data_IF_367237095916
#
_entry.id   IF_367237095916
#
_cell.length_a   1.000
_cell.length_b   1.000
_cell.length_c   1.000
_cell.angle_alpha   90.00
_cell.angle_beta   90.00
_cell.angle_gamma   90.00
#
_symmetry.space_group_name_H-M   'P 1'
#
loop_
_entity.id
_entity.type
_entity.pdbx_description
1 polymer ?
#
# COMPACT_ATOMS: atom_id res chain seq x y z
N UNK A 1 5.34 14.00 -16.67
CA UNK A 1 4.89 12.76 -15.63
C UNK A 1 4.78 13.71 -13.82
N UNK A 2 3.98 14.12 -13.16
CA UNK A 2 3.58 14.53 -11.49
C UNK A 2 4.05 14.09 -11.06
N UNK A 3 5.84 14.21 -10.57
CA UNK A 3 6.71 13.80 -9.58
C UNK A 3 6.11 14.73 -8.33
N UNK A 4 5.00 14.51 -7.85
CA UNK A 4 4.78 14.62 -5.90
C UNK A 4 5.52 14.51 -5.41
N UNK A 5 5.98 15.28 -4.59
CA UNK A 5 7.18 15.25 -4.04
C UNK A 5 7.01 13.73 -2.63
N UNK A 6 6.14 13.66 -2.44
CA UNK A 6 5.54 12.42 -1.42
C UNK A 6 5.64 11.14 -2.12
N UNK A 7 5.46 10.90 -3.28
CA UNK A 7 5.75 9.82 -4.15
C UNK A 7 7.33 9.81 -4.29
N UNK A 8 7.87 10.43 -4.43
CA UNK A 8 9.31 10.49 -4.63
C UNK A 8 10.13 10.66 -3.36
N UNK A 9 9.63 10.77 -2.77
CA UNK A 9 10.43 10.22 -1.07
C UNK A 9 9.92 9.02 -0.43
N UNK A 10 8.52 8.26 -0.75
CA UNK A 10 8.36 7.46 -0.60
C UNK A 10 9.07 6.23 -1.53
N UNK A 11 8.81 6.66 -2.51
CA UNK A 11 10.21 5.55 -3.78
C UNK A 11 11.45 5.29 -3.16
N UNK A 12 12.00 6.00 -2.14
CA UNK A 12 13.12 6.39 -1.25
C UNK A 12 13.09 5.27 -0.42
N UNK A 13 11.86 5.72 0.07
CA UNK A 13 11.65 4.58 1.44
C UNK A 13 11.58 2.87 1.10
N UNK A 14 10.84 2.48 -0.06
CA UNK A 14 11.22 1.27 -0.46
C UNK A 14 12.07 0.72 -0.59
N UNK A 15 13.18 1.84 -1.66
CA UNK A 15 14.60 1.17 -1.77
C UNK A 15 14.99 1.23 -3.07
N UNK A 16 16.17 1.45 -3.55
CA UNK A 16 16.84 1.32 -5.04
C UNK A 16 16.12 0.31 -5.80
N UNK A 17 15.69 0.74 -7.03
CA UNK A 17 15.15 -0.20 -7.88
C UNK A 17 13.56 -0.53 -7.73
N UNK A 18 12.94 0.33 -6.88
CA UNK A 18 11.58 0.22 -7.12
C UNK A 18 10.78 1.49 -7.82
N UNK A 19 10.38 0.73 -8.67
CA UNK A 19 9.30 1.88 -9.31
C UNK A 19 8.03 1.98 -9.26
N UNK A 20 7.50 3.72 -9.24
CA UNK A 20 5.95 4.33 -9.14
C UNK A 20 5.38 3.38 -10.11
N UNK A 21 4.17 2.89 -9.48
CA UNK A 21 3.74 2.04 -10.38
C UNK A 21 2.11 2.78 -10.26
N UNK A 22 1.88 2.91 -8.65
CA UNK A 22 -0.04 3.66 -8.92
C UNK A 22 0.26 4.27 -7.37
N UNK A 23 -0.72 5.33 -7.42
CA UNK A 23 -1.08 6.17 -6.00
C UNK A 23 -2.54 6.62 -5.69
N UNK A 24 -3.09 5.99 -4.89
CA UNK A 24 -4.53 5.48 -4.90
C UNK A 24 -5.03 6.21 -3.23
N UNK A 25 -5.87 7.60 -3.63
CA UNK A 25 -6.28 8.78 -2.55
C UNK A 25 -7.82 8.02 -1.92
N UNK A 26 -7.34 7.49 -0.57
CA UNK A 26 -8.53 6.94 0.16
C UNK A 26 -8.87 7.92 0.95
N UNK A 27 -10.34 7.62 1.44
CA UNK A 27 -11.36 6.10 0.65
C UNK A 27 -11.44 7.42 -0.76
N UNK A 28 -11.31 8.31 -0.96
CA UNK A 28 -11.66 8.88 -2.42
C UNK A 28 -10.83 9.87 -2.48
N UNK A 29 -10.86 10.53 -3.65
CA UNK A 29 -9.94 11.73 -4.83
C UNK A 29 -10.39 13.32 -3.58
N UNK A 30 -11.88 13.14 -3.16
CA UNK A 30 -12.20 14.28 -2.92
C UNK A 30 -12.06 14.24 -1.14
N UNK A 31 -12.21 13.89 -0.45
CA UNK A 31 -11.71 13.31 1.10
C UNK A 31 -10.88 12.15 1.28
N UNK A 32 -9.50 12.77 0.82
CA UNK A 32 -8.02 11.52 1.06
C UNK A 32 -7.48 11.94 2.45
N UNK A 33 -7.98 11.25 3.24
CA UNK A 33 -7.43 11.11 4.64
C UNK A 33 -6.43 10.29 4.54
N UNK A 34 -5.91 9.19 3.59
CA UNK A 34 -4.76 8.53 3.26
C UNK A 34 -4.01 8.42 1.62
N UNK A 35 -3.01 8.24 0.97
CA UNK A 35 -2.34 8.03 0.28
C UNK A 35 -1.55 6.62 -0.05
N UNK A 36 -2.26 5.78 -0.73
CA UNK A 36 -1.52 4.36 -0.58
C UNK A 36 -0.94 4.37 -1.69
N UNK A 37 0.57 4.46 -1.94
CA UNK A 37 1.40 4.25 -3.06
C UNK A 37 1.94 3.05 -3.17
N UNK A 38 1.73 2.17 -4.35
CA UNK A 38 2.78 1.47 -4.83
C UNK A 38 3.70 1.62 -5.89
N UNK A 39 4.69 0.54 -5.25
CA UNK A 39 6.16 0.38 -6.12
C UNK A 39 6.39 -0.97 -6.59
N UNK A 40 7.00 -1.26 -7.99
CA UNK A 40 7.27 -2.44 -8.03
C UNK A 40 8.32 -2.93 -8.67
N UNK A 41 9.50 -3.94 -8.53
CA UNK A 41 10.83 -4.32 -8.51
C UNK A 41 10.88 -5.60 -8.86
N UNK A 42 10.68 -6.00 -10.00
CA UNK A 42 9.95 -7.21 -11.25
C UNK A 42 9.30 -8.07 -10.52
N UNK A 43 9.94 -8.93 -9.21
CA UNK A 43 8.95 -10.28 -8.61
C UNK A 43 8.34 -9.42 -7.53
N UNK A 44 8.85 -7.85 -6.80
CA UNK A 44 8.48 -7.88 -5.52
C UNK A 44 7.71 -6.42 -5.95
N UNK A 45 7.28 -6.36 -4.71
CA UNK A 45 5.88 -5.18 -4.47
C UNK A 45 6.33 -4.58 -3.12
N UNK A 46 6.04 -2.56 -2.76
CA UNK A 46 6.61 -2.64 -1.95
C UNK A 46 5.47 -1.49 -1.98
N UNK A 47 4.34 -1.00 -0.55
CA UNK A 47 2.95 -0.58 -0.63
C UNK A 47 3.59 0.37 0.62
N UNK A 48 3.47 1.90 0.62
CA UNK A 48 3.39 2.69 1.96
C UNK A 48 2.27 3.22 2.02
N UNK A 49 1.79 3.78 3.07
CA UNK A 49 0.06 4.36 3.39
C UNK A 49 0.97 6.19 3.82
N UNK A 50 0.60 7.07 3.21
CA UNK A 50 0.95 8.72 3.77
C UNK A 50 -0.02 8.93 3.98
N UNK A 51 -0.16 9.71 5.03
CA UNK A 51 -1.18 9.79 6.40
C UNK A 51 -1.62 11.85 5.83
N UNK A 52 -2.77 12.04 4.74
CA UNK A 52 -3.20 13.12 4.59
C UNK A 52 -3.68 13.83 5.63
N UNK A 53 -4.24 13.28 6.80
CA UNK A 53 -5.08 14.55 7.67
C UNK A 53 -4.52 15.64 8.55
N UNK A 54 -3.31 16.31 8.00
CA UNK A 54 -2.18 17.02 7.81
C UNK A 54 -1.87 17.30 9.44
N UNK A 55 -1.21 16.36 10.17
CA UNK A 55 -0.92 16.94 11.38
C UNK A 55 -1.21 15.81 12.84
N UNK A 56 -2.53 15.19 12.78
CA UNK A 56 -2.70 14.08 13.97
C UNK A 56 -2.44 12.47 13.47
N UNK A 57 -1.62 12.11 14.68
CA UNK A 57 -1.47 10.45 14.21
C UNK A 57 -2.53 9.82 14.63
N UNK A 58 -2.60 9.02 13.41
CA UNK A 58 -3.94 8.52 13.50
C UNK A 58 -3.62 6.58 13.05
N UNK A 59 -4.44 5.62 13.60
CA UNK A 59 -3.73 4.32 13.76
C UNK A 59 -4.45 3.97 12.17
N UNK A 60 -3.52 3.67 11.80
CA UNK A 60 -2.45 2.66 10.31
C UNK A 60 -2.56 1.81 10.56
N UNK A 61 -2.92 0.37 9.61
CA UNK A 61 -2.65 -0.64 9.34
C UNK A 61 -2.46 -0.81 7.63
N UNK A 62 -1.17 -1.01 7.53
CA UNK A 62 -0.45 -1.75 5.91
C UNK A 62 -0.51 -2.77 6.00
N UNK A 63 -1.53 -3.95 5.21
CA UNK A 63 -0.93 -5.59 5.32
C UNK A 63 -0.42 -5.48 3.61
N UNK A 64 0.95 -6.01 3.65
CA UNK A 64 0.71 -6.66 1.95
C UNK A 64 0.96 -7.97 2.05
N UNK A 65 0.37 -9.12 1.36
CA UNK A 65 0.49 -10.60 0.91
C UNK A 65 0.55 -10.82 -0.25
N UNK A 66 1.96 -12.04 -0.42
CA UNK A 66 1.76 -12.68 -1.24
C UNK A 66 1.02 -13.91 -1.51
N UNK A 67 0.20 -13.65 -3.18
CA UNK A 67 -1.03 -14.68 -3.41
C UNK A 67 -2.11 -14.59 -2.50
N UNK A 68 -2.55 -15.72 -2.05
CA UNK A 68 -3.30 -15.79 -0.80
C UNK A 68 -2.62 -16.35 0.45
N UNK A 69 -1.53 -15.99 0.27
CA UNK A 69 -0.89 -16.35 1.67
C UNK A 69 -0.49 -15.44 2.33
N UNK A 70 -1.82 -14.89 3.47
CA UNK A 70 -2.01 -13.85 4.13
C UNK A 70 -0.81 -13.82 5.59
N UNK A 71 -0.55 -15.22 5.84
CA UNK A 71 0.55 -14.90 7.00
C UNK A 71 1.88 -14.89 7.12
N UNK A 72 2.21 -15.21 5.44
CA UNK A 72 3.65 -14.68 4.50
C UNK A 72 3.90 -13.52 3.84
N UNK A 73 2.45 -12.42 4.77
CA UNK A 73 2.69 -11.26 4.43
C UNK A 73 2.90 -10.39 5.30
N UNK A 74 4.06 -9.21 4.78
CA UNK A 74 4.56 -8.16 5.89
C UNK A 74 3.20 -7.29 6.23
N UNK A 75 3.46 -6.53 7.49
CA UNK A 75 1.86 -5.38 7.96
C UNK A 75 2.71 -4.84 8.49
N UNK A 76 2.87 -3.42 8.66
CA UNK A 76 2.90 -2.59 9.49
C UNK A 76 1.82 -1.86 10.09
N UNK A 77 1.70 -1.55 11.28
CA UNK A 77 0.73 -1.13 12.08
C UNK A 77 0.97 -0.70 13.33
N UNK A 78 -0.06 0.55 13.56
CA UNK A 78 0.90 1.44 14.49
C UNK A 78 -0.18 2.88 14.88
N UNK A 79 0.26 3.75 15.50
CA UNK A 79 -0.32 5.39 15.59
C UNK A 79 0.95 6.51 14.46
N UNK A 80 0.67 6.68 13.48
CA UNK A 80 1.02 7.31 12.35
C UNK A 80 0.98 8.58 12.44
N UNK A 81 1.88 9.40 12.53
CA UNK A 81 1.79 11.22 11.98
C UNK A 81 2.12 11.39 10.60
N UNK A 82 3.10 10.51 9.72
CA UNK A 82 3.45 10.66 8.56
C UNK A 82 2.91 9.94 7.73
N UNK A 83 3.71 8.63 8.04
CA UNK A 83 3.45 7.22 7.18
C UNK A 83 3.08 5.85 8.18
N UNK A 84 2.74 4.65 7.22
CA UNK A 84 2.51 3.46 7.43
C UNK A 84 3.33 2.83 6.46
N UNK A 85 4.37 1.85 6.99
CA UNK A 85 4.75 1.14 6.03
C UNK A 85 7.04 1.60 6.04
N UNK A 86 7.47 1.07 4.89
CA UNK A 86 7.30 0.41 3.82
C UNK A 86 6.98 -0.95 4.40
N UNK A 87 5.85 -1.76 3.35
CA UNK A 87 5.77 -3.11 3.83
C UNK A 87 6.04 -3.75 2.41
N UNK A 88 6.50 -5.01 2.37
CA UNK A 88 6.97 -5.59 1.54
C UNK A 88 6.21 -6.81 0.88
N UNK A 89 6.15 -7.43 -0.65
CA UNK A 89 5.59 -8.77 -0.48
C UNK A 89 6.34 -9.29 -2.09
N UNK A 90 6.30 -10.58 -2.31
CA UNK A 90 6.86 -11.42 -3.45
C UNK A 90 6.14 -12.17 -4.07
N UNK A 91 6.22 -12.22 -5.29
CA UNK A 91 5.75 -13.12 -5.83
C UNK A 91 6.02 -14.61 -5.30
N UNK A 92 6.78 -15.04 -4.57
CA UNK A 92 7.68 -16.19 -4.58
C UNK A 92 6.27 -17.47 -3.76
N UNK A 93 5.00 -16.80 -3.50
CA UNK A 93 4.07 -17.60 -3.30
C UNK A 93 3.29 -18.67 -4.22
N UNK A 94 2.39 -19.57 -4.07
CA UNK A 94 1.60 -20.53 -4.85
C UNK A 94 0.88 -19.36 -4.69
N UNK A 95 0.69 -19.10 -6.31
CA UNK A 95 -0.47 -18.02 -7.04
C UNK A 95 0.31 -16.92 -6.84
N UNK A 96 1.58 -16.89 -6.87
CA UNK A 96 2.36 -15.36 -6.29
C UNK A 96 2.46 -14.21 -7.42
N UNK A 97 1.66 -14.42 -9.04
CA UNK A 97 1.22 -13.48 -9.29
C UNK A 97 0.70 -12.38 -9.08
N UNK A 98 0.08 -12.53 -7.92
CA UNK A 98 -0.99 -12.10 -7.50
C UNK A 98 -0.08 -11.26 -5.80
N UNK A 99 -0.44 -10.01 -5.45
CA UNK A 99 -0.17 -9.39 -4.20
C UNK A 99 -1.36 -8.79 -3.23
N UNK A 100 -2.11 -9.18 -2.18
CA UNK A 100 -2.86 -8.35 -1.25
C UNK A 100 -2.50 -7.26 -0.86
N UNK A 101 -3.34 -6.53 -0.96
CA UNK A 101 -3.31 -5.49 0.23
C UNK A 101 -4.46 -5.43 1.31
N UNK A 102 -3.87 -4.87 2.39
CA UNK A 102 -5.44 -4.09 3.18
C UNK A 102 -4.80 -2.64 3.42
N UNK A 103 -5.39 -1.69 3.61
CA UNK A 103 -4.95 -0.06 3.77
C UNK A 103 -6.60 -0.13 4.76
N UNK A 104 -6.47 0.15 5.99
CA UNK A 104 -6.96 0.56 7.31
C UNK A 104 -6.24 1.65 7.59
N UNK A 105 -7.31 3.14 8.30
CA UNK A 105 -6.76 4.03 8.95
C UNK A 105 -7.88 4.28 10.12
N UNK A 106 -8.00 4.46 11.11
CA UNK A 106 -8.82 5.12 12.46
C UNK A 106 -8.34 5.88 12.24
N UNK A 107 -9.53 7.18 13.05
CA UNK A 107 -8.96 8.33 13.60
C UNK A 107 -8.07 8.09 14.74
N UNK A 108 -7.63 8.73 15.57
CA UNK A 108 -7.00 8.71 16.93
C UNK A 108 -7.83 8.15 18.06
N UNK A 109 -9.00 8.81 17.77
CA UNK A 109 -9.79 8.00 19.03
C UNK A 109 -10.17 6.82 18.56
N UNK A 110 -9.53 6.26 18.24
CA UNK A 110 -9.93 4.54 17.39
C UNK A 110 -11.35 4.11 17.31
N UNK A 111 -12.26 4.98 17.24
CA UNK A 111 -13.84 5.60 16.94
C UNK A 111 -14.19 5.27 15.57
N UNK A 112 -13.24 5.48 14.79
CA UNK A 112 -14.14 5.42 13.34
C UNK A 112 -13.19 4.98 12.39
N UNK A 113 -13.52 3.98 11.45
CA UNK A 113 -12.39 3.88 10.36
C UNK A 113 -12.96 5.34 9.24
N UNK A 114 -11.71 5.87 9.09
CA UNK A 114 -11.50 6.88 8.34
C UNK A 114 -11.09 6.16 6.94
N UNK A 115 -10.50 5.11 6.72
CA UNK A 115 -10.02 4.24 5.48
C UNK A 115 -10.29 3.00 6.04
N UNK A 116 -10.99 2.57 5.07
CA UNK A 116 -10.93 0.51 5.13
C UNK A 116 -11.02 0.16 3.06
N UNK A 117 -9.56 0.02 3.03
CA UNK A 117 -9.29 -0.41 1.64
C UNK A 117 -8.84 -2.04 1.57
N UNK A 118 -9.61 -2.38 0.55
CA UNK A 118 -8.62 -4.18 0.38
C UNK A 118 -8.83 -3.66 -1.17
N UNK A 119 -7.28 -4.19 -1.13
CA UNK A 119 -7.50 -4.58 -3.29
C UNK A 119 -6.83 -5.61 -3.42
N UNK A 120 -5.79 -5.73 -4.36
CA UNK A 120 -4.68 -6.48 -5.02
C UNK A 120 -3.99 -5.66 -6.17
N UNK A 121 -3.03 -6.28 -6.58
CA UNK A 121 -2.61 -5.83 -7.65
C UNK A 121 -1.18 -7.09 -8.20
N UNK A 122 -1.97 -7.57 -9.55
CA UNK A 122 -1.12 -8.32 -10.46
C UNK A 122 0.32 -7.90 -11.16
N UNK A 123 1.10 -8.41 -10.69
CA UNK A 123 2.35 -8.38 -11.19
C UNK A 123 2.24 -8.97 -12.88
N UNK A 124 2.21 -7.78 -13.78
CA UNK A 124 1.66 -8.01 -14.96
C UNK A 124 2.62 -9.11 -15.14
N UNK A 125 2.98 -10.67 -15.91
CA UNK A 125 3.16 -11.26 -16.88
C UNK A 125 2.31 -11.38 -17.99
N UNK A 126 2.19 -10.65 -19.16
CA UNK A 126 1.70 -11.07 -20.38
C UNK A 126 0.18 -10.94 -20.18
N UNK A 127 -0.02 -10.76 -21.15
CA UNK A 127 -1.78 -9.67 -21.02
C UNK A 127 -3.26 -11.05 -20.81
N UNK A 128 -3.06 -11.48 -19.76
CA UNK A 128 -3.64 -12.84 -20.03
C UNK A 128 -3.89 -12.82 -18.17
N UNK A 129 -4.15 -12.32 -17.28
CA UNK A 129 -5.48 -12.70 -16.32
C UNK A 129 -5.95 -11.66 -15.23
N UNK A 130 -6.39 -10.41 -15.74
CA UNK A 130 -6.80 -10.13 -15.28
C UNK A 130 -7.88 -10.50 -13.76
N UNK A 131 -7.60 -10.80 -12.53
CA UNK A 131 -8.23 -11.20 -11.67
C UNK A 131 -7.93 -11.65 -10.34
N UNK A 132 -7.10 -10.90 -9.24
CA UNK A 132 -6.62 -11.21 -8.22
C UNK A 132 -8.22 -11.56 -7.44
N UNK A 133 -8.64 -12.49 -7.19
CA UNK A 133 -10.23 -12.40 -6.74
C UNK A 133 -9.74 -12.93 -5.28
#
# INVERSE_FOLDING_TARGET
MPSTPAAAASATVCGTGYEFTDAKALPNATTRYATLFFYMKGNSACAILDNNTGGSANYMDLQMWPGDNKAAGDRDHGTFSEYAGPVYSSTLATGGRCVGISALMKNEAGTSNLVNWKGGYVFAVDNSSSDCA
#
